data_IF_970550812038
#
_entry.id   IF_970550812038
#
_cell.length_a   1.000
_cell.length_b   1.000
_cell.length_c   1.000
_cell.angle_alpha   90.00
_cell.angle_beta   90.00
_cell.angle_gamma   90.00
#
_symmetry.space_group_name_H-M   'P 1'
#
loop_
_entity.id
_entity.type
_entity.pdbx_description
1 polymer ?
#
# COMPACT_ATOMS: atom_id res chain seq x y z
N UNK A 1 -39.03 9.32 -34.54
CA UNK A 1 -38.99 10.02 -33.10
C UNK A 1 -38.84 9.23 -31.86
N UNK A 2 -37.77 8.92 -31.62
CA UNK A 2 -37.74 7.91 -30.07
C UNK A 2 -38.27 8.73 -28.95
N UNK A 3 -39.09 8.13 -28.00
CA UNK A 3 -39.31 7.89 -26.71
C UNK A 3 -39.46 7.08 -25.70
N UNK A 4 -38.38 6.33 -25.18
CA UNK A 4 -38.07 5.96 -23.91
C UNK A 4 -39.25 6.31 -22.81
N UNK A 5 -40.05 4.70 -22.23
CA UNK A 5 -40.35 5.19 -20.93
C UNK A 5 -39.51 3.80 -20.15
N UNK A 6 -39.12 4.41 -19.20
CA UNK A 6 -38.19 3.68 -17.85
C UNK A 6 -38.54 2.69 -17.67
N UNK A 7 -37.42 1.96 -17.50
CA UNK A 7 -37.70 0.72 -16.67
C UNK A 7 -37.09 1.06 -15.17
N UNK A 8 -38.38 1.22 -14.33
CA UNK A 8 -37.71 0.95 -12.77
C UNK A 8 -37.08 -0.22 -12.66
N UNK A 9 -36.44 -0.62 -12.22
CA UNK A 9 -35.58 -1.84 -11.40
C UNK A 9 -36.07 -1.86 -10.28
N UNK A 10 -37.28 -2.64 -9.58
CA UNK A 10 -37.65 -2.87 -8.63
C UNK A 10 -36.50 -3.89 -7.97
N UNK A 11 -36.45 -3.36 -6.48
CA UNK A 11 -35.65 -3.88 -5.47
C UNK A 11 -36.37 -5.33 -5.37
N UNK A 12 -36.59 -6.15 -5.85
CA UNK A 12 -36.67 -7.59 -5.44
C UNK A 12 -36.03 -7.86 -4.22
N UNK A 13 -36.86 -7.96 -3.51
CA UNK A 13 -36.01 -8.51 -2.09
C UNK A 13 -35.95 -10.06 -2.38
N UNK A 14 -35.59 -10.80 -2.79
CA UNK A 14 -35.48 -11.98 -2.95
C UNK A 14 -34.57 -12.80 -1.77
N UNK A 15 -35.45 -13.00 -0.79
CA UNK A 15 -35.40 -14.02 0.19
C UNK A 15 -34.98 -15.35 -0.09
N UNK A 16 -33.68 -15.62 0.03
CA UNK A 16 -33.58 -17.11 -0.44
C UNK A 16 -32.53 -17.82 -1.41
N UNK A 17 -31.70 -16.54 -2.00
CA UNK A 17 -30.69 -16.99 -2.84
C UNK A 17 -29.06 -16.58 -1.90
N UNK A 18 -28.24 -18.08 -1.18
CA UNK A 18 -27.15 -17.81 -0.67
C UNK A 18 -26.02 -17.11 -2.04
N UNK A 19 -26.15 -15.96 -2.48
CA UNK A 19 -25.43 -15.57 -3.33
C UNK A 19 -23.99 -15.33 -3.02
N UNK A 20 -23.05 -16.44 -3.18
CA UNK A 20 -22.03 -16.60 -2.25
C UNK A 20 -20.75 -15.04 -3.00
N UNK A 21 -21.32 -14.50 -4.28
CA UNK A 21 -20.51 -13.27 -4.57
C UNK A 21 -21.44 -11.87 -5.69
N UNK A 22 -22.45 -11.60 -4.58
CA UNK A 22 -23.06 -10.42 -4.68
C UNK A 22 -22.25 -8.89 -4.73
N UNK A 23 -21.97 -8.59 -6.02
CA UNK A 23 -21.37 -7.43 -6.37
C UNK A 23 -22.59 -6.27 -5.36
N UNK A 24 -22.28 -5.66 -4.48
CA UNK A 24 -23.31 -4.14 -4.23
C UNK A 24 -22.07 -2.57 -3.85
N UNK A 25 -23.39 -2.00 -4.61
CA UNK A 25 -22.83 -1.03 -4.84
C UNK A 25 -23.69 0.41 -3.67
N UNK A 26 -22.69 0.99 -2.74
CA UNK A 26 -22.89 1.81 -1.75
C UNK A 26 -23.50 3.25 -2.97
N UNK A 27 -23.97 4.29 -2.11
CA UNK A 27 -24.46 5.64 -2.48
C UNK A 27 -22.97 6.48 -2.68
N UNK A 28 -21.90 5.88 -2.20
CA UNK A 28 -20.77 6.37 -1.47
C UNK A 28 -19.63 6.42 -2.74
N UNK A 29 -20.22 5.79 -3.90
CA UNK A 29 -19.11 5.27 -5.26
C UNK A 29 -18.07 4.45 -5.15
N UNK A 30 -18.77 3.31 -3.81
CA UNK A 30 -17.95 1.82 -3.46
C UNK A 30 -18.48 0.92 -4.29
N UNK A 31 -17.83 -0.08 -4.63
CA UNK A 31 -18.11 -1.55 -5.09
C UNK A 31 -17.53 -2.83 -4.13
N UNK A 32 -18.38 -3.20 -3.52
CA UNK A 32 -18.18 -4.56 -2.44
C UNK A 32 -18.10 -5.62 -2.95
N UNK A 33 -17.46 -6.80 -3.23
CA UNK A 33 -17.39 -8.23 -3.76
C UNK A 33 -17.33 -8.86 -3.24
N UNK A 34 -16.85 -9.57 -1.92
CA UNK A 34 -16.96 -10.50 -0.82
C UNK A 34 -16.78 -9.89 0.59
N UNK A 35 -17.62 -10.36 1.42
CA UNK A 35 -17.07 -10.36 2.72
C UNK A 35 -16.24 -9.43 3.21
N UNK A 36 -15.70 -7.94 3.51
CA UNK A 36 -14.88 -6.98 3.98
C UNK A 36 -13.72 -7.24 3.06
N UNK A 37 -13.98 -7.08 1.59
CA UNK A 37 -13.54 -6.69 0.50
C UNK A 37 -14.44 -5.05 -0.34
N UNK A 38 -14.00 -3.78 0.07
CA UNK A 38 -14.34 -3.54 -0.94
C UNK A 38 -13.52 -2.04 -1.71
N UNK A 39 -14.06 -1.53 -2.98
CA UNK A 39 -13.02 -0.79 -3.87
C UNK A 39 -13.69 0.81 -3.43
N UNK A 40 -13.28 1.46 -3.04
CA UNK A 40 -13.65 2.96 -3.36
C UNK A 40 -12.72 3.27 -4.54
N UNK A 41 -13.71 4.54 -5.19
CA UNK A 41 -13.09 5.75 -5.96
C UNK A 41 -12.63 6.11 -5.75
N UNK A 42 -11.14 6.73 -6.05
CA UNK A 42 -9.97 7.63 -5.71
C UNK A 42 -10.65 8.63 -6.56
N UNK A 43 -11.08 9.97 -6.37
CA UNK A 43 -11.59 10.92 -7.60
C UNK A 43 -10.05 11.95 -7.65
N UNK A 44 -9.39 12.08 -6.85
CA UNK A 44 -8.17 12.73 -6.99
C UNK A 44 -7.09 12.02 -7.85
N UNK A 45 -7.57 11.08 -8.09
CA UNK A 45 -6.56 10.18 -9.71
C UNK A 45 -7.39 9.58 -10.86
N UNK A 46 -8.66 10.63 -11.27
CA UNK A 46 -9.59 10.83 -12.38
C UNK A 46 -8.82 11.38 -13.43
N UNK A 47 -9.19 10.91 -14.41
CA UNK A 47 -8.12 11.07 -15.65
C UNK A 47 -6.80 10.65 -15.64
N UNK A 48 -6.63 9.80 -14.75
CA UNK A 48 -4.81 10.08 -14.54
C UNK A 48 -4.38 8.33 -14.80
N UNK A 49 -3.41 7.74 -14.60
CA UNK A 49 -2.57 6.32 -15.12
C UNK A 49 -1.32 6.80 -14.39
N UNK A 50 -0.57 5.52 -14.17
CA UNK A 50 0.69 5.29 -13.39
C UNK A 50 1.51 5.61 -15.22
N UNK A 51 2.43 6.41 -14.89
CA UNK A 51 3.66 6.80 -15.86
C UNK A 51 4.61 5.39 -16.62
N UNK A 52 4.65 4.52 -15.57
CA UNK A 52 5.30 3.45 -16.17
C UNK A 52 4.89 2.14 -14.72
N UNK A 53 4.23 1.29 -15.23
CA UNK A 53 4.09 0.13 -14.31
C UNK A 53 4.08 -1.71 -15.11
N UNK A 54 4.72 -2.06 -15.13
CA UNK A 54 5.26 -3.49 -15.97
C UNK A 54 4.58 -4.40 -14.89
N UNK A 55 4.10 -4.43 -13.37
CA UNK A 55 3.22 -5.54 -13.31
C UNK A 55 1.45 -5.20 -13.48
N UNK A 56 1.54 -3.94 -14.34
CA UNK A 56 0.34 -4.21 -14.35
C UNK A 56 -0.81 -5.24 -15.11
N UNK A 57 -1.87 -5.55 -14.84
CA UNK A 57 -2.24 -6.42 -15.52
C UNK A 57 -3.27 -5.98 -16.49
N UNK A 58 -3.30 -5.67 -18.42
CA UNK A 58 -4.44 -5.23 -18.82
C UNK A 58 -5.79 -6.50 -19.15
N UNK A 59 -6.76 -6.21 -18.80
CA UNK A 59 -7.96 -6.86 -19.21
C UNK A 59 -8.81 -6.31 -19.84
N UNK A 60 -10.07 -6.91 -20.26
CA UNK A 60 -11.23 -6.26 -21.03
C UNK A 60 -12.63 -6.67 -19.77
N UNK A 61 -13.18 -5.09 -19.11
CA UNK A 61 -14.19 -5.47 -18.09
C UNK A 61 -14.97 -4.38 -18.76
N UNK A 62 -15.89 -5.20 -19.30
CA UNK A 62 -17.23 -4.54 -20.02
C UNK A 62 -17.99 -3.68 -18.93
N UNK A 63 -17.87 -3.70 -17.23
CA UNK A 63 -18.27 -3.00 -15.99
C UNK A 63 -16.98 -2.24 -15.48
N UNK A 64 -17.24 -1.66 -14.06
CA UNK A 64 -16.57 -1.59 -13.35
C UNK A 64 -16.55 -2.32 -12.15
N UNK A 65 -18.21 -3.08 -12.13
CA UNK A 65 -17.92 -4.30 -11.14
C UNK A 65 -17.22 -5.79 -11.29
N UNK A 66 -17.45 -5.84 -13.17
CA UNK A 66 -16.67 -6.91 -13.27
C UNK A 66 -14.65 -6.60 -12.78
N UNK A 67 -14.74 -5.52 -13.57
CA UNK A 67 -13.14 -4.99 -13.05
C UNK A 67 -12.79 -5.21 -11.70
N UNK A 68 -13.96 -4.78 -10.64
CA UNK A 68 -13.90 -4.65 -9.17
C UNK A 68 -13.51 -6.74 -8.60
N UNK A 69 -14.34 -7.56 -9.90
CA UNK A 69 -14.73 -8.36 -9.35
C UNK A 69 -13.15 -9.66 -9.85
N UNK A 70 -12.84 -9.06 -10.84
CA UNK A 70 -11.19 -9.74 -11.44
C UNK A 70 -10.01 -9.24 -10.12
N UNK A 71 -10.54 -8.07 -9.74
CA UNK A 71 -9.10 -7.59 -8.72
C UNK A 71 -9.42 -8.59 -7.70
N UNK A 72 -10.26 -8.46 -7.23
CA UNK A 72 -11.03 -9.73 -5.99
C UNK A 72 -10.61 -10.75 -5.79
N UNK A 73 -10.36 -11.50 -7.24
CA UNK A 73 -10.28 -12.81 -7.54
C UNK A 73 -8.67 -12.86 -7.80
N UNK A 74 -8.12 -11.86 -7.84
CA UNK A 74 -6.74 -11.60 -8.10
C UNK A 74 -5.67 -11.37 -6.63
N UNK A 75 -5.12 -12.13 -6.03
CA UNK A 75 -4.74 -12.26 -4.85
C UNK A 75 -3.63 -10.77 -4.77
N UNK A 76 -2.53 -10.76 -5.54
CA UNK A 76 -1.91 -9.60 -5.49
C UNK A 76 -2.39 -8.31 -5.43
N UNK A 77 -3.88 -7.84 -6.32
CA UNK A 77 -4.82 -6.94 -7.19
C UNK A 77 -4.94 -6.23 -5.71
N UNK A 78 -4.96 -4.92 -5.64
CA UNK A 78 -5.41 -4.06 -4.11
C UNK A 78 -5.98 -2.85 -4.89
N UNK A 79 -5.70 -2.11 -6.23
CA UNK A 79 -6.18 -1.12 -7.00
C UNK A 79 -6.01 -1.55 -8.37
N UNK A 80 -7.30 -0.90 -9.09
CA UNK A 80 -7.56 -0.85 -10.33
C UNK A 80 -7.59 0.53 -10.85
N UNK A 81 -7.36 0.65 -12.63
CA UNK A 81 -7.84 1.51 -13.32
C UNK A 81 -9.39 0.99 -14.13
N UNK A 82 -10.15 2.06 -14.67
CA UNK A 82 -11.09 1.75 -15.16
C UNK A 82 -11.30 2.58 -16.42
N UNK A 83 -11.22 2.56 -17.44
CA UNK A 83 -11.75 3.60 -18.99
C UNK A 83 -13.17 3.23 -19.31
N UNK A 84 -14.51 4.15 -18.91
CA UNK A 84 -15.50 3.67 -19.58
C UNK A 84 -15.82 3.54 -20.66
N UNK A 85 -15.06 4.20 -21.88
CA UNK A 85 -15.49 4.23 -23.27
C UNK A 85 -15.05 3.27 -23.86
N UNK A 86 -13.99 2.78 -23.52
CA UNK A 86 -13.34 1.49 -24.39
C UNK A 86 -13.62 0.45 -23.30
N UNK A 87 -13.61 0.21 -22.13
CA UNK A 87 -13.94 -1.27 -21.11
C UNK A 87 -12.79 -1.42 -20.59
N UNK A 88 -11.57 -0.81 -20.92
CA UNK A 88 -10.33 -1.31 -20.25
C UNK A 88 -10.31 -1.15 -18.74
N UNK A 89 -9.65 -2.49 -18.10
CA UNK A 89 -9.65 -2.46 -16.98
C UNK A 89 -7.79 -2.72 -17.01
N UNK A 90 -7.24 -2.14 -15.86
CA UNK A 90 -6.21 -2.65 -15.72
C UNK A 90 -6.17 -2.97 -14.20
N UNK A 91 -5.40 -3.78 -13.97
CA UNK A 91 -5.00 -4.19 -12.15
C UNK A 91 -3.54 -3.86 -11.70
N UNK A 92 -3.82 -3.53 -10.42
CA UNK A 92 -2.03 -3.21 -9.83
C UNK A 92 -1.86 -4.35 -8.22
N UNK A 93 -0.96 -4.13 -8.23
CA UNK A 93 -0.37 -4.07 -6.55
C UNK A 93 -1.04 -3.13 -5.64
N UNK A 94 -0.35 -2.00 -6.42
CA UNK A 94 -0.95 -0.37 -5.99
C UNK A 94 -0.12 0.42 -6.99
N UNK A 95 -0.76 1.27 -7.08
CA UNK A 95 -0.36 2.51 -8.46
C UNK A 95 0.03 3.54 -8.05
N UNK A 96 -0.45 4.26 -6.85
CA UNK A 96 -0.35 5.48 -6.59
C UNK A 96 0.06 5.77 -5.11
N UNK A 97 1.24 6.37 -5.15
CA UNK A 97 1.56 6.65 -3.25
C UNK A 97 1.00 8.49 -3.53
N UNK A 98 1.40 8.77 -4.37
CA UNK A 98 1.02 10.27 -4.62
C UNK A 98 0.59 10.85 -6.08
N UNK A 99 -0.28 11.72 -6.52
CA UNK A 99 -0.45 12.45 -7.36
C UNK A 99 0.62 12.90 -8.38
N UNK A 100 1.55 13.03 -7.89
CA UNK A 100 3.15 13.23 -8.65
C UNK A 100 3.83 11.79 -9.91
N UNK A 101 3.17 10.62 -8.96
CA UNK A 101 3.10 9.36 -9.96
C UNK A 101 2.59 9.19 -10.85
N UNK A 102 1.42 10.75 -11.80
CA UNK A 102 0.48 9.71 -12.39
C UNK A 102 0.64 10.84 -13.68
N UNK A 103 0.50 10.33 -14.79
CA UNK A 103 0.35 10.52 -16.01
C UNK A 103 -1.64 10.90 -16.49
N UNK A 104 -1.30 11.61 -17.18
CA UNK A 104 -2.45 12.64 -18.04
C UNK A 104 -3.32 11.10 -18.57
N UNK A 105 -4.59 10.80 -18.46
CA UNK A 105 -5.41 9.68 -18.94
C UNK A 105 -6.89 9.59 -18.77
N UNK A 106 -7.18 10.42 -19.96
CA UNK A 106 -8.55 11.07 -19.91
C UNK A 106 -9.63 9.81 -19.71
N UNK A 107 -10.60 10.36 -19.06
CA UNK A 107 -11.85 9.15 -18.84
C UNK A 107 -11.87 7.93 -17.97
N UNK A 108 -10.67 7.89 -17.54
CA UNK A 108 -9.89 6.57 -16.87
C UNK A 108 -10.13 7.56 -15.07
N UNK A 109 -10.59 6.18 -14.42
CA UNK A 109 -11.29 6.41 -12.97
C UNK A 109 -10.19 4.98 -12.44
N UNK A 110 -9.75 5.57 -10.91
CA UNK A 110 -8.93 4.86 -10.28
C UNK A 110 -9.96 4.34 -8.71
N UNK A 111 -9.80 3.15 -8.76
CA UNK A 111 -10.23 2.15 -7.36
C UNK A 111 -9.46 1.53 -6.40
N UNK A 112 -9.26 1.97 -5.14
CA UNK A 112 -8.28 1.32 -4.25
C UNK A 112 -9.07 0.43 -3.13
N UNK A 113 -8.28 -0.82 -3.09
CA UNK A 113 -9.30 -1.37 -1.75
C UNK A 113 -9.29 -0.54 -0.43
N UNK A 114 -10.55 -0.48 -0.07
CA UNK A 114 -10.54 -0.28 1.40
C UNK A 114 -10.96 -1.83 2.00
N UNK A 115 -10.50 -1.55 3.30
CA UNK A 115 -11.00 -2.59 5.20
C UNK A 115 -11.43 -1.52 6.00
N UNK A 116 -12.04 -1.77 6.63
CA UNK A 116 -12.44 -1.10 7.92
C UNK A 116 -11.66 -0.18 9.10
N UNK A 117 -10.56 -1.22 9.00
CA UNK A 117 -8.90 -0.44 9.93
C UNK A 117 -7.90 0.04 9.17
N UNK A 118 -8.16 -0.21 7.69
CA UNK A 118 -7.10 0.41 6.59
C UNK A 118 -7.85 1.85 5.83
N UNK A 119 -8.34 2.41 6.27
CA UNK A 119 -8.72 3.59 5.66
C UNK A 119 -8.19 4.79 4.88
N UNK A 120 -8.46 4.92 3.47
CA UNK A 120 -7.77 5.63 2.70
C UNK A 120 -7.72 7.11 2.64
N UNK A 121 -8.17 7.62 3.58
CA UNK A 121 -8.20 9.47 4.15
C UNK A 121 -7.02 10.20 4.29
N UNK A 122 -5.68 9.21 4.38
CA UNK A 122 -4.49 9.60 4.56
C UNK A 122 -3.73 9.05 3.89
N UNK A 123 -4.30 8.80 2.55
CA UNK A 123 -3.19 7.84 1.66
C UNK A 123 -3.09 6.73 1.93
N UNK A 124 -3.22 6.07 2.69
CA UNK A 124 -2.80 5.01 2.97
C UNK A 124 -3.17 3.94 1.42
N UNK A 125 -1.94 2.85 1.86
CA UNK A 125 -2.31 1.83 0.84
C UNK A 125 -2.22 0.28 1.68
N UNK A 126 -3.17 -0.32 1.52
CA UNK A 126 -3.35 -1.52 1.90
C UNK A 126 -2.89 -2.47 1.06
N UNK A 127 -2.08 -3.58 1.23
CA UNK A 127 -1.53 -4.78 0.47
C UNK A 127 -2.12 -5.85 1.63
N UNK A 128 -3.16 -6.82 0.58
CA UNK A 128 -3.78 -7.87 1.00
C UNK A 128 -2.89 -8.92 1.33
N UNK A 129 -1.59 -9.32 0.61
CA UNK A 129 -1.15 -10.93 0.74
C UNK A 129 0.00 -10.33 2.02
N UNK A 130 0.11 -9.10 2.23
CA UNK A 130 0.81 -8.85 3.53
C UNK A 130 0.26 -8.59 4.66
N UNK A 131 -1.39 -8.44 4.86
CA UNK A 131 -2.48 -8.10 5.78
C UNK A 131 -2.27 -6.66 6.20
N UNK A 132 -0.64 -5.73 5.39
CA UNK A 132 -0.47 -4.94 5.80
C UNK A 132 -1.19 -3.16 5.44
N UNK A 133 -1.36 -2.77 6.03
CA UNK A 133 -1.79 -1.05 5.96
C UNK A 133 -0.92 -0.16 6.05
N UNK A 134 -0.55 0.75 5.09
CA UNK A 134 1.11 1.12 5.21
C UNK A 134 0.61 2.78 5.28
N UNK A 135 1.57 3.81 5.24
CA UNK A 135 1.84 5.36 4.92
C UNK A 135 3.17 5.22 5.19
N UNK A 136 3.52 5.88 3.73
CA UNK A 136 4.69 6.47 3.37
C UNK A 136 4.87 8.27 3.76
N UNK A 137 5.65 8.76 4.29
CA UNK A 137 5.71 10.17 4.08
C UNK A 137 6.98 10.57 3.32
N UNK A 138 7.16 10.71 2.10
CA UNK A 138 7.72 10.93 0.43
C UNK A 138 7.95 12.53 0.72
N UNK A 139 7.08 13.02 1.21
CA UNK A 139 7.49 14.81 1.16
C UNK A 139 9.04 15.40 2.00
N UNK A 140 9.50 15.47 0.64
CA UNK A 140 11.25 15.93 1.41
C UNK A 140 10.92 17.26 2.00
N UNK A 141 10.10 17.78 2.05
CA UNK A 141 9.48 18.91 3.49
C UNK A 141 9.60 18.41 4.51
N UNK A 142 9.33 17.42 4.52
CA UNK A 142 8.07 16.87 6.02
C UNK A 142 9.57 15.55 6.64
N UNK A 143 10.69 15.49 5.89
CA UNK A 143 11.93 14.66 6.16
C UNK A 143 11.83 14.76 7.89
N UNK A 144 12.08 14.29 8.72
CA UNK A 144 12.38 14.34 9.90
C UNK A 144 13.88 14.15 10.33
N UNK A 145 14.35 14.87 11.44
CA UNK A 145 15.59 14.56 11.50
C UNK A 145 15.88 13.46 12.54
N UNK A 146 15.08 12.97 13.31
CA UNK A 146 15.64 11.29 13.66
C UNK A 146 14.62 10.09 13.58
N UNK A 147 15.19 9.64 14.22
CA UNK A 147 14.08 8.07 14.18
C UNK A 147 13.03 8.04 15.22
N UNK A 148 13.27 8.86 16.16
CA UNK A 148 11.93 9.33 17.67
C UNK A 148 10.68 9.82 16.97
N UNK A 149 11.61 11.31 15.89
CA UNK A 149 10.77 11.88 15.38
C UNK A 149 9.42 11.29 14.18
N UNK A 150 9.87 10.31 13.56
CA UNK A 150 9.60 9.59 12.71
C UNK A 150 8.84 8.72 13.54
N UNK A 151 8.47 8.27 14.53
CA UNK A 151 7.95 7.35 15.18
C UNK A 151 7.02 8.02 16.09
N UNK A 152 6.97 9.22 16.53
CA UNK A 152 6.16 9.89 16.97
C UNK A 152 5.16 10.53 16.14
N UNK A 153 5.48 11.11 14.82
CA UNK A 153 4.70 11.18 13.78
C UNK A 153 3.95 9.61 13.36
N UNK A 154 4.36 8.79 13.45
CA UNK A 154 3.14 7.32 13.57
C UNK A 154 1.98 7.30 14.26
N UNK A 155 2.92 7.70 15.29
CA UNK A 155 2.06 7.44 17.01
C UNK A 155 0.72 8.57 16.51
N UNK A 156 0.66 10.17 16.01
CA UNK A 156 0.35 11.11 16.61
C UNK A 156 -1.10 10.44 15.29
N UNK A 157 -0.59 9.43 14.59
CA UNK A 157 -1.93 9.05 13.59
C UNK A 157 -1.95 7.65 13.85
N UNK A 158 -2.04 7.39 14.62
CA UNK A 158 -2.48 6.15 15.52
C UNK A 158 -1.75 4.95 14.97
N UNK A 159 -0.60 5.44 14.94
CA UNK A 159 0.02 3.97 13.69
C UNK A 159 1.16 3.61 14.62
N UNK A 160 2.16 3.05 14.62
CA UNK A 160 3.99 3.13 14.31
C UNK A 160 4.79 2.85 13.29
N UNK A 161 5.79 2.99 13.20
CA UNK A 161 6.86 2.80 12.46
C UNK A 161 6.35 1.03 12.18
N UNK A 162 7.02 0.96 10.53
CA UNK A 162 6.34 -0.19 10.52
C UNK A 162 7.71 -1.27 10.50
N UNK A 163 6.90 -2.39 11.19
CA UNK A 163 7.57 -3.62 12.78
C UNK A 163 6.90 -4.63 12.16
N UNK A 164 8.01 -5.82 12.63
CA UNK A 164 7.60 -7.22 12.40
C UNK A 164 7.37 -7.41 10.91
N UNK A 165 8.80 -6.82 9.93
CA UNK A 165 8.40 -7.09 8.45
C UNK A 165 9.14 -8.76 8.71
N UNK A 166 8.07 -9.30 7.72
CA UNK A 166 7.89 -10.55 7.17
C UNK A 166 8.94 -10.37 5.62
N UNK A 167 9.02 -10.84 5.19
CA UNK A 167 9.39 -11.23 3.34
C UNK A 167 8.17 -10.44 2.90
N UNK A 168 6.57 -11.43 3.15
CA UNK A 168 5.53 -10.66 2.45
C UNK A 168 5.64 -9.14 2.69
N UNK A 169 5.80 -8.57 4.07
CA UNK A 169 5.81 -7.15 4.52
C UNK A 169 6.67 -6.56 3.61
N UNK A 170 7.81 -6.84 3.27
CA UNK A 170 9.24 -6.08 2.92
C UNK A 170 8.89 -6.39 1.36
N UNK A 171 8.32 -7.21 0.29
CA UNK A 171 7.98 -7.42 -0.81
C UNK A 171 6.61 -5.90 -0.80
N UNK A 172 5.59 -5.92 0.42
CA UNK A 172 4.28 -5.38 0.07
C UNK A 172 5.04 -4.04 0.24
N UNK A 173 5.83 -3.19 0.78
CA UNK A 173 6.80 -1.85 1.09
C UNK A 173 7.77 -1.74 -0.07
N UNK A 174 8.55 -2.62 -0.92
CA UNK A 174 9.14 -2.96 -1.91
C UNK A 174 8.01 -2.32 -3.28
N UNK A 175 7.05 -3.27 -3.14
CA UNK A 175 6.53 -2.71 -4.69
C UNK A 175 5.67 -1.60 -4.18
N UNK A 176 5.87 -0.41 -3.51
CA UNK A 176 4.86 0.31 -3.29
C UNK A 176 6.30 1.67 -3.91
N UNK A 177 7.43 1.66 -3.11
CA UNK A 177 8.64 2.49 -3.65
C UNK A 177 9.17 2.24 -5.14
N UNK A 178 8.28 1.21 -5.70
CA UNK A 178 8.66 1.24 -7.21
C UNK A 178 7.81 2.03 -8.06
N UNK A 179 7.47 2.94 -7.43
CA UNK A 179 6.59 3.93 -8.23
C UNK A 179 7.39 5.15 -8.53
N UNK A 180 7.31 6.38 -9.19
CA UNK A 180 8.17 7.40 -9.64
C UNK A 180 8.41 8.61 -8.48
N UNK A 181 7.76 8.72 -7.51
CA UNK A 181 8.50 9.09 -6.83
C UNK A 181 9.63 8.33 -5.45
N UNK A 182 11.06 9.22 -6.23
CA UNK A 182 12.09 8.71 -5.30
C UNK A 182 12.03 8.78 -3.79
N UNK A 183 11.36 7.64 -3.29
CA UNK A 183 11.88 7.40 -1.60
C UNK A 183 13.17 6.60 -1.80
N UNK A 184 13.81 7.31 -0.86
CA UNK A 184 15.29 6.76 -1.25
C UNK A 184 15.79 6.26 0.35
N UNK A 185 15.44 6.41 1.18
CA UNK A 185 15.53 5.76 2.87
C UNK A 185 14.29 5.82 3.48
N UNK A 186 14.01 4.53 3.75
CA UNK A 186 13.04 4.21 5.21
C UNK A 186 13.10 3.92 6.10
N UNK A 187 12.78 5.10 7.39
CA UNK A 187 12.73 4.49 8.37
C UNK A 187 11.84 3.90 8.75
N UNK A 188 12.20 2.39 9.75
CA UNK A 188 11.55 1.23 10.21
C UNK A 188 11.47 0.80 11.18
N UNK A 189 10.46 0.33 12.14
CA UNK A 189 10.87 -0.06 13.48
C UNK A 189 11.44 -0.86 14.12
N UNK A 190 12.53 -1.04 13.21
CA UNK A 190 13.75 -2.19 13.67
C UNK A 190 15.55 -1.07 14.01
N UNK A 191 15.42 -1.66 15.61
CA UNK A 191 16.45 -1.30 16.28
C UNK A 191 17.04 -1.96 16.72
N UNK A 192 18.61 -1.74 16.86
CA UNK A 192 19.49 -2.31 17.29
C UNK A 192 19.39 -2.02 19.10
N UNK A 193 19.93 -3.43 19.94
CA UNK A 193 20.24 -3.30 21.28
C UNK A 193 21.15 -2.97 21.71
N UNK A 194 21.80 -1.96 22.61
CA UNK A 194 22.63 -2.13 23.48
C UNK A 194 22.76 -3.02 24.65
N UNK A 195 24.04 -3.34 25.42
CA UNK A 195 25.25 -3.26 24.65
C UNK A 195 25.44 -4.06 23.42
N UNK A 196 25.64 -4.04 22.68
CA UNK A 196 25.34 -4.43 20.72
C UNK A 196 26.40 -5.92 20.97
N UNK A 197 27.15 -6.45 22.19
CA UNK A 197 28.31 -7.07 21.70
C UNK A 197 27.91 -8.43 21.01
N UNK A 198 26.40 -8.80 20.52
CA UNK A 198 26.39 -9.74 19.31
C UNK A 198 25.12 -8.98 18.16
N UNK A 199 25.48 -7.72 17.91
CA UNK A 199 24.50 -7.26 16.55
C UNK A 199 23.10 -7.70 16.89
N UNK A 200 22.42 -7.74 18.02
CA UNK A 200 21.11 -8.26 18.07
C UNK A 200 19.97 -6.84 17.63
N UNK A 201 18.87 -7.23 16.82
CA UNK A 201 18.30 -6.58 16.20
C UNK A 201 16.44 -6.90 17.13
N UNK A 202 15.83 -5.52 17.20
CA UNK A 202 14.59 -5.87 18.09
C UNK A 202 13.83 -5.07 17.64
N UNK A 203 12.79 -5.13 17.01
CA UNK A 203 11.42 -4.73 16.70
C UNK A 203 10.38 -3.79 17.97
N UNK A 204 10.73 -2.70 17.17
CA UNK A 204 10.09 -1.77 18.58
C UNK A 204 8.84 -1.96 19.45
N UNK A 205 8.02 -3.47 18.70
CA UNK A 205 7.02 -3.87 19.43
C UNK A 205 7.85 -5.06 21.31
N UNK A 206 9.06 -4.99 21.03
CA UNK A 206 10.05 -6.08 21.53
C UNK A 206 10.30 -7.35 21.19
N UNK A 207 9.94 -7.80 19.79
CA UNK A 207 9.50 -9.00 19.43
C UNK A 207 11.13 -9.19 18.67
N UNK A 208 12.13 -10.11 18.36
CA UNK A 208 13.19 -10.30 18.40
C UNK A 208 13.03 -10.53 16.76
N UNK A 209 14.34 -9.90 16.02
CA UNK A 209 14.29 -9.95 14.28
C UNK A 209 14.19 -11.54 14.45
N UNK A 210 13.68 -12.54 13.06
CA UNK A 210 14.01 -13.20 12.75
C UNK A 210 15.20 -13.09 11.57
N UNK A 211 15.83 -13.48 12.05
CA UNK A 211 17.89 -13.24 11.02
C UNK A 211 18.04 -13.72 10.11
N UNK A 212 17.32 -15.12 9.92
CA UNK A 212 17.20 -16.04 8.58
C UNK A 212 16.17 -15.61 7.87
N UNK A 213 15.28 -15.03 7.66
CA UNK A 213 13.88 -14.53 7.38
C UNK A 213 14.28 -13.18 6.71
N UNK A 214 15.20 -12.53 7.53
CA UNK A 214 15.57 -10.77 7.26
C UNK A 214 17.23 -10.76 6.48
N UNK A 215 17.66 -12.26 6.19
CA UNK A 215 19.51 -11.98 6.11
C UNK A 215 19.63 -11.79 4.33
N UNK A 216 18.29 -12.39 3.43
CA UNK A 216 18.13 -11.51 1.88
C UNK A 216 18.31 -10.45 1.80
N UNK A 217 17.65 -9.42 2.87
CA UNK A 217 17.09 -8.00 2.56
C UNK A 217 18.42 -7.32 3.33
N UNK A 218 19.56 -7.24 3.72
CA UNK A 218 20.66 -6.93 4.52
C UNK A 218 21.23 -6.42 2.97
N UNK A 219 22.01 -5.28 3.23
CA UNK A 219 22.85 -4.72 1.95
C UNK A 219 24.60 -5.72 2.70
N UNK A 220 24.52 -6.03 1.79
CA UNK A 220 26.31 -7.11 1.66
C UNK A 220 27.36 -6.55 2.45
N UNK A 221 27.14 -6.76 3.80
CA UNK A 221 28.16 -6.57 4.69
C UNK A 221 27.00 -5.70 6.02
N UNK A 222 26.68 -5.29 6.09
CA UNK A 222 25.66 -5.06 6.86
C UNK A 222 24.70 -6.36 8.26
N UNK A 223 24.61 -5.47 9.48
CA UNK A 223 24.58 -4.69 9.73
C UNK A 223 25.90 -3.90 10.56
N UNK A 224 26.47 -2.95 9.69
CA UNK A 224 28.21 -2.88 9.99
C UNK A 224 28.55 -1.78 11.15
N UNK A 225 27.61 -0.48 11.69
CA UNK A 225 27.73 0.51 12.50
C UNK A 225 27.85 0.21 13.98
N UNK A 226 27.61 -0.78 14.48
CA UNK A 226 27.75 -1.04 15.82
C UNK A 226 27.37 -0.61 16.28
N UNK A 227 27.75 0.45 17.75
CA UNK A 227 27.25 1.10 18.53
C UNK A 227 26.54 2.45 18.06
N UNK A 228 27.21 2.95 17.02
CA UNK A 228 26.65 4.50 16.54
C UNK A 228 25.91 4.55 15.51
N UNK A 229 25.20 2.85 15.24
CA UNK A 229 23.97 2.65 14.34
C UNK A 229 23.07 2.28 14.65
N UNK A 230 21.81 2.96 15.44
CA UNK A 230 21.08 1.90 16.07
C UNK A 230 19.85 1.77 16.12
N UNK A 231 19.75 2.39 14.71
CA UNK A 231 18.34 2.46 13.53
C UNK A 231 18.99 1.82 12.18
N UNK A 232 17.22 1.79 11.75
CA UNK A 232 17.57 0.52 10.62
C UNK A 232 16.62 1.88 9.78
N UNK A 233 16.77 1.48 8.19
CA UNK A 233 16.15 1.80 7.13
C UNK A 233 16.39 1.18 6.08
N UNK A 234 14.92 1.09 5.26
CA UNK A 234 15.05 0.46 4.09
C UNK A 234 15.56 1.39 2.97
N UNK A 235 16.71 0.70 2.65
CA UNK A 235 17.17 1.80 1.03
C UNK A 235 16.79 1.32 0.08
N UNK A 236 16.04 2.29 -0.94
CA UNK A 236 15.61 2.26 -2.04
C UNK A 236 16.02 2.10 -3.44
N UNK A 237 16.23 1.61 -4.00
CA UNK A 237 17.32 2.15 -5.63
C UNK A 237 16.61 1.11 -6.67
N UNK A 238 16.56 1.63 -7.81
CA UNK A 238 16.45 0.69 -9.07
C UNK A 238 17.22 -0.39 -8.73
N UNK A 239 16.82 -1.44 -9.05
CA UNK A 239 16.84 -2.79 -9.30
C UNK A 239 17.84 -3.59 -7.37
N UNK A 240 17.36 -2.36 -6.52
CA UNK A 240 18.60 -3.09 -5.54
C UNK A 240 17.52 -2.11 -4.34
N UNK A 241 17.04 -2.82 -3.34
CA UNK A 241 16.69 -2.50 -2.25
C UNK A 241 16.85 -3.67 -0.69
N UNK A 242 17.73 -2.71 0.34
CA UNK A 242 18.52 -3.40 1.04
C UNK A 242 18.07 -2.68 2.39
N UNK A 243 18.17 -3.51 3.61
CA UNK A 243 18.31 -3.35 5.12
C UNK A 243 19.72 -2.47 5.35
N UNK A 244 19.50 -1.46 5.94
CA UNK A 244 21.20 -0.81 6.33
C UNK A 244 20.95 -0.74 7.44
N UNK A 245 21.71 -0.59 8.77
CA UNK A 245 21.71 -0.04 9.90
C UNK A 245 21.99 1.48 9.69
N UNK A 246 22.09 2.43 10.42
CA UNK A 246 22.30 4.04 10.39
C UNK A 246 21.96 4.60 11.84
N UNK A 247 22.60 6.02 12.28
CA UNK A 247 22.65 6.75 13.11
C UNK A 247 20.78 7.15 13.46
N UNK A 248 20.56 7.03 14.18
CA UNK A 248 19.44 7.49 14.69
C UNK A 248 18.56 9.15 14.68
N UNK A 249 19.63 9.85 14.51
CA UNK A 249 19.37 11.25 14.53
C UNK A 249 19.84 11.53 12.84
N UNK A 250 19.89 10.94 12.08
CA UNK A 250 20.05 11.21 10.33
C UNK A 250 18.48 11.25 10.22
N UNK A 251 18.23 12.30 8.74
CA UNK A 251 17.17 12.53 8.52
C UNK A 251 16.76 11.95 7.16
N UNK A 252 15.78 11.11 7.28
CA UNK A 252 15.30 9.67 6.67
C UNK A 252 13.40 9.95 6.42
N UNK A 253 12.88 9.53 5.20
CA UNK A 253 11.54 9.33 5.09
C UNK A 253 11.27 8.29 5.91
N UNK A 254 10.18 7.84 5.86
CA UNK A 254 9.65 6.74 6.85
C UNK A 254 8.45 6.09 6.44
N UNK A 255 8.48 4.83 6.64
CA UNK A 255 6.93 4.04 6.67
C UNK A 255 6.00 4.01 7.83
N UNK A 256 5.03 3.91 8.18
CA UNK A 256 4.11 3.41 9.34
C UNK A 256 3.27 2.34 9.06
N UNK A 257 2.55 1.82 9.85
CA UNK A 257 2.03 0.91 9.77
C UNK A 257 0.75 0.78 10.87
N UNK A 258 -0.77 0.40 10.12
CA UNK A 258 -1.31 0.54 11.63
C UNK A 258 -1.70 -0.76 11.87
N UNK A 259 -1.99 -0.65 12.99
CA UNK A 259 -1.93 -1.91 14.40
C UNK A 259 -3.21 -2.80 13.36
N UNK A 260 -3.44 -3.65 13.18
CA UNK A 260 -4.72 -4.65 12.84
C UNK A 260 -5.25 -4.83 14.22
N UNK A 261 -6.66 -4.79 14.18
CA UNK A 261 -7.53 -4.67 15.51
C UNK A 261 -7.22 -6.11 15.96
#
# INVERSE_FOLDING_TARGET
MATWPGSLLNAAVVTGIVCYYCVTYSAANGISTTPGLSFLRDSSFDNRKVTSDPDGLDLDATTVAKCAYLCSATAWCTSFFYTQSSGACTLHVTAFIAPSDASDSVGTRYYTTVVDWCRPQLVRVYNRQAEMCMYFETDLAKIVPTWQTADSRCVDMGMRLASNITPLKMDAILNVTKTPTMVTSLFIGLLRIPPAGNNEMQWMDGEPMDVAAMEPYWEPGQPNGGSSQLCVVIETHPGKNFLVDVGCNVAHEFVCEVLKP
#
